data_IF_709271887675
#
_entry.id   IF_709271887675
#
_cell.length_a   1.000
_cell.length_b   1.000
_cell.length_c   1.000
_cell.angle_alpha   90.00
_cell.angle_beta   90.00
_cell.angle_gamma   90.00
#
_symmetry.space_group_name_H-M   'P 1'
#
loop_
_entity.id
_entity.type
_entity.pdbx_description
1 polymer ?
#
# COMPACT_ATOMS: atom_id res chain seq x y z
N UNK A 1 -37.48 68.57 1.28
CA UNK A 1 -37.04 68.09 2.98
C UNK A 1 -37.00 66.33 3.01
N UNK A 2 -36.53 65.97 2.59
CA UNK A 2 -35.49 65.01 3.23
C UNK A 2 -36.28 63.47 3.97
N UNK A 3 -35.29 62.69 3.88
CA UNK A 3 -34.30 62.36 4.16
C UNK A 3 -34.37 60.66 3.49
N UNK A 4 -34.20 59.93 2.60
CA UNK A 4 -33.77 58.50 2.83
C UNK A 4 -32.35 57.95 3.12
N UNK A 5 -31.91 57.69 4.14
CA UNK A 5 -31.07 56.57 4.23
C UNK A 5 -31.28 55.36 5.24
N UNK A 6 -31.32 54.08 5.19
CA UNK A 6 -29.96 53.43 5.59
C UNK A 6 -30.94 51.69 5.59
N UNK A 7 -29.83 51.21 4.59
CA UNK A 7 -29.22 49.79 4.53
C UNK A 7 -28.66 49.65 5.46
N UNK A 8 -28.52 48.77 6.34
CA UNK A 8 -27.58 47.83 7.11
C UNK A 8 -28.17 46.58 7.68
N UNK A 9 -27.26 45.35 6.90
CA UNK A 9 -27.42 44.06 7.81
C UNK A 9 -27.28 43.00 6.78
N UNK A 10 -26.78 43.16 5.83
CA UNK A 10 -25.87 41.78 5.19
C UNK A 10 -25.46 40.82 6.54
N UNK A 11 -26.58 40.02 7.04
CA UNK A 11 -26.02 38.85 7.48
C UNK A 11 -25.31 38.00 6.96
N UNK A 12 -24.12 38.31 6.56
CA UNK A 12 -23.14 37.45 5.80
C UNK A 12 -22.39 36.64 7.42
N UNK A 13 -23.51 35.22 7.29
CA UNK A 13 -23.02 34.67 7.59
C UNK A 13 -21.79 33.67 6.87
N UNK A 14 -20.44 34.42 7.21
CA UNK A 14 -19.16 33.44 6.81
C UNK A 14 -18.87 32.10 7.74
N UNK A 15 -19.60 31.36 6.93
CA UNK A 15 -19.57 30.21 7.66
C UNK A 15 -18.34 29.83 7.60
N UNK A 16 -17.66 29.55 8.31
CA UNK A 16 -16.17 29.05 8.43
C UNK A 16 -15.67 28.04 7.38
N UNK A 17 -14.45 28.16 6.59
CA UNK A 17 -14.36 27.02 5.81
C UNK A 17 -14.19 26.23 5.94
N UNK A 18 -14.54 25.06 5.98
CA UNK A 18 -14.39 23.59 6.66
C UNK A 18 -12.79 23.52 5.83
N UNK A 19 -11.96 23.44 6.55
CA UNK A 19 -10.93 23.17 5.69
C UNK A 19 -10.90 21.57 5.23
N UNK A 20 -10.74 21.36 3.94
CA UNK A 20 -10.99 20.53 3.19
C UNK A 20 -9.85 19.61 4.29
N UNK A 21 -10.04 18.52 4.83
CA UNK A 21 -9.84 17.59 5.63
C UNK A 21 -8.24 17.14 4.45
N UNK A 22 -6.80 17.73 5.24
CA UNK A 22 -5.75 17.76 4.68
C UNK A 22 -5.80 15.90 4.48
N UNK A 23 -5.28 15.60 3.26
CA UNK A 23 -5.17 13.82 3.08
C UNK A 23 -4.55 13.47 4.18
N UNK A 24 -4.71 12.77 4.79
CA UNK A 24 -3.81 11.94 5.81
C UNK A 24 -2.43 11.39 5.11
N UNK A 25 -1.58 11.78 5.67
CA UNK A 25 -0.18 10.90 4.58
C UNK A 25 -0.41 9.36 4.91
N UNK A 26 -1.07 8.95 3.55
CA UNK A 26 -1.15 6.77 3.31
C UNK A 26 0.36 6.84 4.11
N UNK A 27 -0.04 5.83 4.86
CA UNK A 27 0.89 5.19 5.85
C UNK A 27 0.93 3.43 5.10
N UNK A 28 2.00 3.17 4.21
CA UNK A 28 2.36 1.81 3.88
C UNK A 28 2.66 0.59 4.97
N UNK A 29 1.67 0.15 4.63
CA UNK A 29 2.64 -1.47 6.28
C UNK A 29 4.01 -2.07 5.04
N UNK A 30 4.34 -2.14 5.99
CA UNK A 30 5.43 -3.51 5.15
C UNK A 30 5.32 -4.74 5.71
N UNK A 31 5.63 -5.48 5.40
CA UNK A 31 6.27 -6.98 5.91
C UNK A 31 7.22 -7.23 5.22
N UNK A 32 8.68 -7.13 6.23
CA UNK A 32 9.82 -7.74 6.49
C UNK A 32 10.53 -8.85 7.26
N UNK A 33 10.95 -9.90 7.08
CA UNK A 33 11.63 -10.72 7.54
C UNK A 33 12.53 -10.14 8.60
N UNK A 34 12.49 -10.88 10.16
CA UNK A 34 13.73 -10.54 10.72
C UNK A 34 14.88 -10.62 10.83
N UNK A 35 15.08 -11.39 10.33
CA UNK A 35 16.56 -11.93 9.45
C UNK A 35 16.92 -10.95 7.90
N UNK A 36 17.78 -11.00 7.70
CA UNK A 36 17.87 -10.43 6.34
C UNK A 36 17.60 -11.61 5.40
N UNK A 37 18.28 -12.19 6.18
CA UNK A 37 18.38 -13.79 5.02
C UNK A 37 17.40 -14.42 5.03
N UNK A 38 16.22 -13.97 5.47
CA UNK A 38 15.00 -15.39 5.99
C UNK A 38 13.29 -14.94 5.19
N UNK A 39 13.84 -13.70 3.91
CA UNK A 39 12.97 -14.04 2.69
C UNK A 39 12.42 -15.67 2.36
N UNK A 40 10.97 -15.54 2.75
CA UNK A 40 10.68 -17.07 2.76
C UNK A 40 10.07 -17.06 1.12
N UNK A 41 10.17 -18.15 0.59
CA UNK A 41 9.61 -18.60 -0.99
C UNK A 41 8.05 -18.50 -0.43
N UNK A 42 7.85 -17.94 -1.73
CA UNK A 42 6.21 -17.24 -2.27
C UNK A 42 5.45 -18.51 -2.14
N UNK A 43 5.15 -20.01 -2.78
CA UNK A 43 4.79 -21.18 -1.89
C UNK A 43 4.19 -21.31 -0.36
N UNK A 44 5.30 -21.07 0.27
CA UNK A 44 5.87 -20.98 1.84
C UNK A 44 5.09 -20.13 2.27
N UNK A 45 4.97 -18.79 1.28
CA UNK A 45 3.63 -17.63 2.52
C UNK A 45 2.75 -17.82 2.09
N UNK A 46 2.00 -18.81 0.73
CA UNK A 46 1.14 -18.78 0.64
C UNK A 46 -0.04 -20.11 1.21
N UNK A 47 1.21 -20.99 1.70
CA UNK A 47 0.65 -22.18 2.30
C UNK A 47 0.22 -21.59 4.01
N UNK A 48 1.04 -20.66 4.51
CA UNK A 48 0.95 -19.78 5.83
C UNK A 48 0.06 -19.20 6.11
N UNK A 49 -0.25 -18.47 5.10
CA UNK A 49 -1.42 -17.44 4.64
C UNK A 49 -3.23 -18.52 4.59
N UNK A 50 -3.22 -19.28 3.90
CA UNK A 50 -3.95 -20.30 3.98
C UNK A 50 -4.48 -21.04 5.28
N UNK A 51 -3.17 -21.08 5.78
CA UNK A 51 -3.54 -22.28 7.36
C UNK A 51 -3.87 -21.16 8.47
N UNK A 52 -3.78 -19.62 7.73
CA UNK A 52 -4.21 -18.56 8.80
C UNK A 52 -5.29 -18.00 8.95
N UNK A 53 -5.89 -17.45 7.72
CA UNK A 53 -7.18 -16.89 7.18
C UNK A 53 -8.25 -18.41 6.52
N UNK A 54 -9.05 -17.66 7.12
CA UNK A 54 -10.69 -18.10 6.18
C UNK A 54 -11.08 -17.98 4.86
N UNK A 55 -10.71 -16.79 4.28
CA UNK A 55 -10.55 -16.43 3.25
C UNK A 55 -9.17 -16.37 2.32
N UNK A 56 -9.30 -16.78 0.99
CA UNK A 56 -7.89 -16.22 0.40
C UNK A 56 -8.23 -16.43 -1.14
N UNK A 57 -7.83 -15.31 -1.66
CA UNK A 57 -7.92 -15.35 -3.11
C UNK A 57 -6.34 -14.83 -3.46
N UNK A 58 -5.80 -15.59 -4.44
CA UNK A 58 -4.71 -15.63 -5.63
C UNK A 58 -4.96 -15.18 -7.01
N UNK A 59 -4.04 -14.32 -7.83
CA UNK A 59 -4.36 -14.20 -8.91
C UNK A 59 -2.73 -13.83 -9.39
N UNK A 60 -2.43 -14.49 -10.28
CA UNK A 60 -1.33 -14.66 -10.71
C UNK A 60 -0.93 -13.44 -11.91
N UNK A 61 -2.20 -13.25 -12.63
CA UNK A 61 -2.06 -12.19 -13.78
C UNK A 61 -1.78 -10.68 -13.17
N UNK A 62 -2.69 -10.64 -11.81
CA UNK A 62 -2.50 -9.42 -11.46
C UNK A 62 -1.24 -9.11 -11.01
N UNK A 63 -0.21 -10.52 -10.53
CA UNK A 63 0.92 -10.37 -9.72
C UNK A 63 1.90 -9.89 -10.57
N UNK A 64 1.67 -10.59 -11.90
CA UNK A 64 2.96 -10.08 -12.71
C UNK A 64 2.66 -8.83 -13.50
N UNK A 65 1.55 -8.37 -13.99
CA UNK A 65 1.29 -6.79 -14.65
C UNK A 65 1.82 -6.06 -13.33
N UNK A 66 1.64 -6.24 -11.99
CA UNK A 66 2.26 -5.05 -11.02
C UNK A 66 3.77 -5.10 -11.08
N UNK A 67 4.30 -6.39 -11.14
CA UNK A 67 5.97 -6.23 -10.89
C UNK A 67 6.16 -5.67 -12.82
N UNK A 68 5.48 -6.17 -13.93
CA UNK A 68 5.88 -5.46 -14.95
C UNK A 68 5.86 -3.65 -14.95
N UNK A 69 4.40 -3.14 -14.29
CA UNK A 69 4.01 -1.62 -13.89
C UNK A 69 5.44 -1.26 -12.90
N UNK A 70 5.80 -1.74 -11.87
CA UNK A 70 7.01 -1.61 -11.01
C UNK A 70 8.44 -1.86 -12.50
N UNK A 71 8.55 -2.47 -12.89
CA UNK A 71 9.96 -2.61 -13.84
C UNK A 71 10.09 -1.38 -14.67
N UNK A 72 8.84 -0.71 -15.30
CA UNK A 72 8.46 0.15 -16.34
C UNK A 72 8.44 1.43 -15.49
N UNK A 73 7.81 1.48 -14.32
CA UNK A 73 8.19 2.96 -13.54
C UNK A 73 9.30 3.03 -13.57
N UNK A 74 10.01 1.76 -12.94
CA UNK A 74 11.59 2.33 -12.74
C UNK A 74 12.70 2.80 -14.19
N UNK A 75 12.21 1.94 -15.39
CA UNK A 75 12.62 2.50 -16.69
C UNK A 75 12.49 3.65 -16.85
N UNK A 76 11.20 4.37 -16.84
CA UNK A 76 10.61 5.39 -17.32
C UNK A 76 11.33 6.95 -16.53
N UNK A 77 11.77 6.25 -15.37
CA UNK A 77 12.42 7.46 -14.47
C UNK A 77 13.93 7.72 -14.54
N UNK A 78 14.62 5.95 -15.74
CA UNK A 78 16.07 5.91 -15.74
C UNK A 78 16.42 6.96 -17.29
N UNK A 79 15.89 7.81 -17.39
CA UNK A 79 16.02 8.55 -18.42
C UNK A 79 17.81 8.89 -19.33
N UNK A 80 18.65 8.59 -17.82
CA UNK A 80 20.34 8.35 -18.10
C UNK A 80 20.82 7.58 -17.22
N UNK A 81 21.67 6.73 -17.91
CA UNK A 81 22.11 5.65 -17.77
C UNK A 81 23.09 5.35 -16.18
N UNK A 82 22.77 5.93 -15.51
CA UNK A 82 23.62 6.34 -14.45
C UNK A 82 23.56 5.54 -13.17
N UNK A 83 22.73 4.57 -13.06
CA UNK A 83 22.51 3.79 -11.33
C UNK A 83 22.28 2.58 -11.96
N UNK A 84 23.84 2.04 -11.46
CA UNK A 84 23.90 0.38 -11.68
C UNK A 84 23.02 -0.21 -10.40
N UNK A 85 22.47 0.58 -9.71
CA UNK A 85 21.25 0.16 -8.94
C UNK A 85 19.79 -0.28 -9.03
N UNK A 86 19.71 0.29 -10.27
CA UNK A 86 18.40 0.26 -10.79
C UNK A 86 18.25 -0.77 -11.80
N UNK A 87 19.17 -0.60 -12.82
CA UNK A 87 19.55 -1.87 -13.57
C UNK A 87 19.60 -3.20 -12.56
N UNK A 88 20.06 -2.82 -11.60
CA UNK A 88 20.04 -4.52 -10.74
C UNK A 88 18.49 -4.97 -10.60
N UNK A 89 18.10 -3.51 -9.70
CA UNK A 89 16.54 -3.80 -9.31
C UNK A 89 15.68 -4.44 -10.41
N UNK A 90 15.88 -3.84 -11.53
CA UNK A 90 15.21 -3.88 -12.87
C UNK A 90 15.43 -5.77 -12.95
N UNK A 91 16.40 -6.23 -13.10
CA UNK A 91 17.17 -7.39 -13.52
C UNK A 91 16.74 -8.75 -12.05
N UNK A 92 16.41 -7.89 -11.27
CA UNK A 92 16.30 -8.92 -10.05
C UNK A 92 14.49 -8.89 -10.27
N UNK A 93 13.79 -7.93 -10.55
CA UNK A 93 12.22 -8.01 -10.62
C UNK A 93 11.86 -8.68 -11.77
N UNK A 94 12.27 -8.64 -12.96
CA UNK A 94 12.34 -9.65 -13.89
C UNK A 94 12.73 -10.69 -13.85
N UNK A 95 13.29 -11.56 -13.07
CA UNK A 95 13.53 -12.75 -12.68
C UNK A 95 12.35 -13.26 -11.75
N UNK A 96 12.00 -12.17 -10.91
CA UNK A 96 11.26 -12.64 -9.77
C UNK A 96 9.48 -12.45 -10.70
N UNK A 97 9.39 -12.11 -11.93
CA UNK A 97 8.03 -11.85 -12.70
C UNK A 97 7.31 -12.97 -12.70
N UNK A 98 7.63 -14.39 -12.85
CA UNK A 98 6.83 -15.43 -13.82
C UNK A 98 6.39 -15.99 -12.18
N UNK A 99 7.10 -15.58 -10.88
CA UNK A 99 6.53 -16.31 -9.12
C UNK A 99 5.41 -14.87 -8.62
N UNK A 100 5.43 -13.81 -9.33
CA UNK A 100 4.69 -12.66 -8.73
C UNK A 100 3.77 -13.33 -8.51
N UNK A 101 3.03 -13.02 -7.15
CA UNK A 101 1.55 -13.51 -7.30
C UNK A 101 0.70 -12.17 -6.29
N UNK A 102 -0.57 -11.90 -7.01
CA UNK A 102 -1.41 -11.12 -6.15
C UNK A 102 -2.31 -11.79 -5.39
N UNK A 103 -2.34 -11.36 -3.80
CA UNK A 103 -3.17 -11.98 -2.78
C UNK A 103 -4.19 -11.20 -1.89
N UNK A 104 -5.23 -11.62 -1.72
CA UNK A 104 -5.97 -11.24 -0.89
C UNK A 104 -6.51 -12.20 0.11
N UNK A 105 -6.56 -11.49 1.09
CA UNK A 105 -7.17 -13.14 2.47
C UNK A 105 -7.78 -11.94 3.51
N UNK A 106 -8.65 -12.78 4.71
CA UNK A 106 -9.18 -12.23 5.01
C UNK A 106 -9.71 -13.50 6.15
N UNK A 107 -11.01 -13.04 7.19
CA UNK A 107 -11.84 -13.77 7.42
C UNK A 107 -13.40 -13.80 7.14
N UNK A 108 -13.53 -12.46 6.13
CA UNK A 108 -15.03 -12.28 5.72
C UNK A 108 -14.82 -11.86 4.08
N UNK A 109 -15.21 -12.80 3.00
CA UNK A 109 -14.98 -12.90 1.92
C UNK A 109 -16.11 -11.52 1.22
N UNK A 110 -17.33 -11.13 2.03
CA UNK A 110 -17.80 -10.56 1.82
C UNK A 110 -17.52 -8.95 1.95
N UNK A 111 -16.74 -9.16 3.03
CA UNK A 111 -16.18 -7.45 3.50
C UNK A 111 -15.76 -6.62 2.98
N UNK A 112 -15.95 -5.27 2.63
CA UNK A 112 -15.54 -4.44 1.75
C UNK A 112 -13.69 -3.78 2.43
N UNK A 113 -13.81 -4.06 3.77
CA UNK A 113 -13.00 -3.53 4.34
C UNK A 113 -11.90 -3.78 5.53
N UNK A 114 -12.64 -5.24 5.49
CA UNK A 114 -11.40 -6.31 6.49
C UNK A 114 -11.07 -7.25 5.99
N UNK A 115 -9.98 -6.72 4.62
CA UNK A 115 -9.15 -7.79 4.22
C UNK A 115 -7.77 -7.05 4.01
N UNK A 116 -7.27 -7.72 3.82
CA UNK A 116 -5.88 -7.28 3.30
C UNK A 116 -5.24 -7.82 1.71
N UNK A 117 -4.26 -6.73 1.26
CA UNK A 117 -4.20 -7.26 -0.41
C UNK A 117 -2.53 -6.86 -0.63
N UNK A 118 -1.98 -7.78 -0.98
CA UNK A 118 -0.37 -7.08 -1.05
C UNK A 118 0.15 -8.00 -2.43
N UNK A 119 0.83 -7.88 -2.82
CA UNK A 119 1.44 -8.59 -4.32
C UNK A 119 2.61 -9.25 -3.34
N UNK A 120 2.87 -10.55 -3.69
CA UNK A 120 4.19 -11.46 -3.50
C UNK A 120 5.25 -11.16 -4.89
N UNK A 121 6.06 -10.96 -4.23
CA UNK A 121 7.35 -11.03 -5.26
C UNK A 121 8.57 -11.78 -4.30
N UNK A 122 8.91 -12.80 -5.17
CA UNK A 122 10.30 -13.15 -4.22
C UNK A 122 11.64 -12.31 -4.07
N UNK A 123 11.86 -12.75 -2.66
CA UNK A 123 12.94 -11.65 -1.99
C UNK A 123 12.56 -10.29 -1.89
N UNK A 124 10.99 -10.09 -1.87
CA UNK A 124 11.03 -8.60 -1.41
C UNK A 124 9.82 -8.67 -0.54
N UNK A 125 10.25 -7.61 0.35
CA UNK A 125 9.09 -6.96 1.60
C UNK A 125 7.60 -7.17 0.69
N UNK A 126 6.78 -7.70 2.00
CA UNK A 126 5.35 -7.34 1.47
C UNK A 126 4.63 -5.88 2.18
N UNK A 127 4.41 -5.68 1.09
CA UNK A 127 3.34 -4.01 1.01
C UNK A 127 1.87 -4.00 0.56
N UNK A 128 1.48 -3.90 2.06
CA UNK A 128 0.46 -3.29 2.11
C UNK A 128 -0.62 -2.19 1.66
N UNK A 129 -1.60 -2.23 0.57
CA UNK A 129 -1.87 -1.36 0.01
C UNK A 129 -3.46 -1.11 0.58
N UNK A 130 -3.71 0.33 1.04
CA UNK A 130 -5.05 0.44 1.62
C UNK A 130 -5.66 1.28 0.88
N UNK A 131 -7.12 0.83 0.59
CA UNK A 131 -8.14 2.05 -0.13
C UNK A 131 -8.24 3.13 0.66
N UNK A 132 -8.54 3.07 1.89
CA UNK A 132 -8.49 4.22 3.02
C UNK A 132 -8.23 3.54 4.04
N UNK A 133 -8.08 5.07 5.01
CA UNK A 133 -8.04 4.54 6.19
C UNK A 133 -8.88 3.80 7.32
N UNK A 134 -9.90 3.75 6.96
CA UNK A 134 -10.89 2.93 7.55
C UNK A 134 -10.48 1.29 7.35
N UNK A 135 -9.90 1.19 6.25
CA UNK A 135 -9.92 -0.01 5.52
C UNK A 135 -8.39 -0.37 6.41
N UNK A 136 -7.32 0.30 6.27
CA UNK A 136 -6.22 0.42 7.39
C UNK A 136 -6.32 0.24 8.58
N UNK A 137 -7.39 0.86 9.62
CA UNK A 137 -7.80 0.30 10.59
C UNK A 137 -8.09 -0.83 10.58
N UNK A 138 -9.15 -1.08 10.02
CA UNK A 138 -10.19 -2.22 10.09
C UNK A 138 -9.15 -3.59 10.03
N UNK A 139 -8.06 -3.36 9.20
CA UNK A 139 -7.14 -4.80 8.54
C UNK A 139 -5.84 -5.06 9.72
N UNK A 140 -6.06 -3.74 10.45
CA UNK A 140 -4.89 -4.07 11.14
C UNK A 140 -4.52 -5.12 12.64
N UNK A 141 -5.91 -6.02 12.86
CA UNK A 141 -5.88 -7.31 13.26
C UNK A 141 -5.59 -8.37 12.30
N UNK A 142 -5.97 -8.57 10.93
CA UNK A 142 -4.98 -9.42 10.22
C UNK A 142 -3.65 -9.47 10.38
N UNK A 143 -3.33 -7.62 9.60
CA UNK A 143 -2.17 -7.77 9.33
C UNK A 143 -1.15 -8.15 10.53
N UNK A 144 -1.29 -7.90 11.83
CA UNK A 144 -0.56 -8.49 12.95
C UNK A 144 -0.55 -10.25 13.30
N UNK A 145 -1.85 -10.67 12.49
CA UNK A 145 -1.53 -12.02 12.62
C UNK A 145 -0.78 -12.67 11.20
N UNK A 146 -1.13 -12.10 10.04
CA UNK A 146 -0.26 -12.05 9.55
C UNK A 146 1.40 -12.48 9.23
N UNK A 147 1.68 -11.18 10.14
CA UNK A 147 3.07 -10.92 10.39
C UNK A 147 3.76 -12.26 11.64
N UNK A 148 2.64 -12.66 12.31
CA UNK A 148 3.29 -13.62 13.51
C UNK A 148 3.32 -14.84 12.68
N UNK A 149 2.09 -15.42 11.76
CA UNK A 149 2.02 -16.63 11.31
C UNK A 149 3.58 -16.69 9.96
N UNK A 150 4.19 -15.63 9.93
CA UNK A 150 5.24 -15.33 8.81
C UNK A 150 6.37 -15.44 10.11
N UNK A 151 6.26 -14.96 10.60
CA UNK A 151 7.76 -14.80 11.93
C UNK A 151 8.16 -13.21 11.06
N UNK A 152 7.35 -12.10 10.49
CA UNK A 152 7.87 -11.21 10.24
C UNK A 152 7.67 -9.80 10.90
N UNK A 153 8.28 -9.06 10.95
CA UNK A 153 8.32 -7.50 11.61
C UNK A 153 7.31 -6.88 10.52
N UNK A 154 6.20 -5.83 11.16
CA UNK A 154 5.58 -4.67 10.94
C UNK A 154 6.60 -3.79 10.39
N UNK A 155 6.87 -2.78 9.35
CA UNK A 155 7.45 -2.16 9.62
C UNK A 155 6.85 -0.61 8.59
N UNK A 156 6.24 0.20 9.37
CA UNK A 156 5.51 1.60 9.07
C UNK A 156 6.57 2.24 8.12
N UNK A 157 6.43 2.39 6.64
CA UNK A 157 6.99 3.59 5.79
C UNK A 157 6.17 4.92 6.29
N UNK A 158 6.76 5.56 6.49
CA UNK A 158 6.42 6.38 6.47
C UNK A 158 6.90 7.55 4.65
N UNK A 159 6.11 7.59 4.02
CA UNK A 159 6.19 8.42 2.55
C UNK A 159 6.71 9.86 2.81
N UNK A 160 7.55 9.77 3.81
CA UNK A 160 8.61 11.39 4.34
C UNK A 160 9.03 11.61 3.05
N UNK A 161 9.37 11.05 2.32
CA UNK A 161 10.25 11.25 0.78
C UNK A 161 9.43 11.89 -0.19
N UNK A 162 8.41 12.00 -0.18
CA UNK A 162 8.39 13.22 -1.56
C UNK A 162 8.13 14.95 -1.29
N UNK A 163 9.42 14.52 -1.22
CA UNK A 163 9.42 16.73 -0.95
C UNK A 163 11.24 17.15 -0.82
N UNK A 164 11.74 16.64 -1.30
CA UNK A 164 13.11 16.89 -1.28
C UNK A 164 14.48 16.67 -2.60
N UNK A 165 13.91 16.75 -3.78
CA UNK A 165 15.24 16.89 -4.69
C UNK A 165 14.74 17.65 -5.92
#
# INVERSE_FOLDING_TARGET
>A
MEQDPFYDGTERRRGRGRRAPEASPRTENLLEPTDPEGYLRVPVILSRITSEFDYVETDEAAGQRHVEAMIKAISDRTGTSEYEDHRERVRHLATALPEAIHVRCGDNPTSESEFLSATLVPGEPILFVYESLAQEIASRPLLQRLARALGYKIVQWEASFRGAH
#
